data_IF_922171496749
#
_entry.id   IF_922171496749
#
_cell.length_a   1.000
_cell.length_b   1.000
_cell.length_c   1.000
_cell.angle_alpha   90.00
_cell.angle_beta   90.00
_cell.angle_gamma   90.00
#
_symmetry.space_group_name_H-M   'P 1'
#
loop_
_entity.id
_entity.type
_entity.pdbx_description
1 polymer ?
#
# COMPACT_ATOMS: atom_id res chain seq x y z
N UNK A 1 -15.95 -4.43 -4.47
CA UNK A 1 -15.42 -5.23 -5.18
C UNK A 1 -14.09 -4.72 -5.70
N UNK A 2 -12.94 -5.24 -6.37
CA UNK A 2 -11.66 -4.82 -6.47
C UNK A 2 -11.39 -5.64 -7.94
N UNK A 3 -11.30 -5.08 -8.67
CA UNK A 3 -10.65 -5.13 -10.33
C UNK A 3 -8.76 -4.90 -10.23
N UNK A 4 -8.47 -5.99 -10.59
CA UNK A 4 -7.07 -5.57 -10.97
C UNK A 4 -6.52 -5.13 -11.94
N UNK A 5 -6.12 -4.27 -12.37
CA UNK A 5 -5.81 -3.32 -13.58
C UNK A 5 -4.71 -4.52 -14.64
N UNK A 6 -5.14 -4.64 -16.19
CA UNK A 6 -4.70 -5.42 -16.95
C UNK A 6 -3.34 -5.36 -17.18
N UNK A 7 -2.57 -4.34 -16.41
CA UNK A 7 -0.72 -3.85 -16.17
C UNK A 7 -0.40 -4.85 -15.76
N UNK A 8 -1.67 -4.94 -13.98
CA UNK A 8 -0.91 -5.95 -12.79
C UNK A 8 -0.45 -7.70 -12.70
N UNK A 9 -2.18 -7.74 -13.73
CA UNK A 9 -1.98 -9.26 -14.46
C UNK A 9 -0.82 -9.46 -15.12
N UNK A 10 -0.72 -8.72 -16.18
CA UNK A 10 0.36 -8.95 -17.05
C UNK A 10 1.74 -9.04 -16.55
N UNK A 11 1.87 -7.97 -15.55
CA UNK A 11 3.35 -8.31 -14.64
C UNK A 11 3.49 -9.71 -13.88
N UNK A 12 2.13 -10.22 -13.70
CA UNK A 12 2.39 -11.01 -12.75
C UNK A 12 2.62 -12.68 -13.38
N UNK A 13 1.84 -12.16 -14.44
CA UNK A 13 2.40 -13.59 -15.28
C UNK A 13 4.53 -13.87 -16.03
N UNK A 14 4.19 -12.27 -16.61
CA UNK A 14 5.85 -12.00 -16.40
C UNK A 14 7.04 -12.52 -15.69
N UNK A 15 6.37 -12.22 -14.54
CA UNK A 15 7.62 -11.91 -13.37
C UNK A 15 7.71 -14.04 -13.38
N UNK A 16 6.37 -15.00 -13.39
CA UNK A 16 6.03 -16.09 -13.34
C UNK A 16 7.06 -16.76 -14.75
N UNK A 17 7.01 -16.41 -15.65
CA UNK A 17 7.87 -16.87 -16.95
C UNK A 17 9.55 -16.32 -16.42
N UNK A 18 9.54 -15.64 -16.09
CA UNK A 18 11.13 -14.82 -15.53
C UNK A 18 11.71 -16.03 -14.20
N UNK A 19 10.58 -16.09 -13.64
CA UNK A 19 11.17 -17.27 -12.09
C UNK A 19 11.36 -18.66 -12.70
N UNK A 20 10.36 -19.13 -14.25
CA UNK A 20 10.32 -20.28 -14.57
C UNK A 20 11.92 -20.74 -15.30
N UNK A 21 12.05 -19.87 -16.12
CA UNK A 21 13.51 -19.35 -17.25
C UNK A 21 14.81 -19.61 -16.27
N UNK A 22 14.78 -18.45 -14.90
CA UNK A 22 15.64 -18.61 -13.93
C UNK A 22 16.07 -19.96 -13.13
N UNK A 23 14.92 -20.29 -13.26
CA UNK A 23 14.78 -21.67 -11.91
C UNK A 23 15.25 -22.72 -13.12
N UNK A 24 14.64 -23.02 -14.19
CA UNK A 24 15.42 -23.77 -15.16
C UNK A 24 17.22 -23.78 -15.12
N UNK A 25 17.52 -22.67 -15.50
CA UNK A 25 19.04 -22.29 -15.22
C UNK A 25 19.44 -22.83 -14.04
N UNK A 26 19.24 -22.25 -13.43
CA UNK A 26 19.78 -22.82 -11.55
C UNK A 26 19.34 -24.39 -11.45
N UNK A 27 18.77 -24.91 -11.78
CA UNK A 27 18.75 -26.54 -12.00
C UNK A 27 19.44 -26.52 -12.77
N UNK A 28 19.99 -26.56 -13.88
CA UNK A 28 20.83 -27.37 -14.73
C UNK A 28 22.47 -26.96 -14.27
N UNK A 29 22.58 -25.36 -13.23
CA UNK A 29 23.90 -25.54 -12.11
C UNK A 29 23.59 -26.04 -10.94
N UNK A 30 22.41 -26.79 -10.44
CA UNK A 30 22.10 -27.90 -9.68
C UNK A 30 22.71 -29.11 -10.12
N UNK A 31 22.23 -29.36 -11.15
CA UNK A 31 22.52 -30.86 -11.84
C UNK A 31 23.70 -30.97 -11.65
N UNK A 32 24.94 -29.92 -12.62
CA UNK A 32 26.28 -30.00 -12.68
C UNK A 32 26.81 -30.31 -11.64
N UNK A 33 26.49 -29.45 -10.46
CA UNK A 33 26.91 -29.78 -9.08
C UNK A 33 26.81 -31.20 -8.44
N UNK A 34 25.35 -32.00 -8.89
CA UNK A 34 25.06 -33.17 -8.43
C UNK A 34 25.68 -34.63 -9.87
N UNK A 35 25.93 -33.75 -10.85
CA UNK A 35 26.40 -35.31 -11.81
C UNK A 35 27.73 -36.09 -11.10
N UNK A 36 29.05 -35.34 -11.07
CA UNK A 36 29.88 -36.11 -10.21
C UNK A 36 29.61 -37.09 -9.43
N UNK A 37 28.95 -37.01 -8.47
CA UNK A 37 28.64 -37.61 -7.48
C UNK A 37 27.65 -38.89 -7.63
N UNK A 38 26.34 -38.80 -8.53
CA UNK A 38 25.67 -39.73 -9.32
C UNK A 38 26.35 -40.76 -10.32
N UNK A 39 28.15 -39.94 -10.88
CA UNK A 39 28.54 -40.70 -11.53
C UNK A 39 29.36 -41.79 -10.86
N UNK A 40 30.05 -40.72 -9.85
CA UNK A 40 31.56 -41.80 -8.75
C UNK A 40 30.24 -42.90 -8.50
N UNK A 41 29.17 -43.11 -8.05
CA UNK A 41 28.20 -44.06 -7.23
C UNK A 41 28.25 -45.02 -8.42
N UNK A 42 27.59 -44.93 -9.65
CA UNK A 42 27.29 -46.07 -10.82
C UNK A 42 28.88 -46.45 -11.24
N UNK A 43 29.84 -45.95 -10.76
CA UNK A 43 31.37 -46.96 -11.51
C UNK A 43 32.45 -47.02 -10.34
N UNK A 44 31.29 -47.32 -9.03
CA UNK A 44 32.21 -47.65 -7.82
C UNK A 44 33.67 -47.57 -7.63
N UNK A 45 34.06 -45.80 -8.50
CA UNK A 45 35.09 -46.00 -8.30
C UNK A 45 35.51 -44.62 -7.38
N UNK A 46 35.70 -45.09 -5.78
CA UNK A 46 35.87 -44.30 -5.07
C UNK A 46 37.51 -43.75 -5.04
N UNK A 47 37.78 -42.69 -5.97
CA UNK A 47 39.30 -42.08 -5.65
C UNK A 47 39.52 -42.03 -4.82
N UNK A 48 38.72 -40.95 -4.08
CA UNK A 48 39.59 -39.96 -3.04
C UNK A 48 38.19 -39.64 -1.87
N UNK A 49 37.99 -40.24 -0.99
CA UNK A 49 36.56 -40.18 0.16
C UNK A 49 36.43 -38.82 0.35
N UNK A 50 38.00 -37.54 0.77
CA UNK A 50 37.16 -36.33 1.32
C UNK A 50 36.68 -35.57 0.32
N UNK A 51 37.17 -35.60 -1.26
CA UNK A 51 36.48 -35.04 -2.25
C UNK A 51 35.34 -35.59 -2.94
N UNK A 52 34.80 -36.89 -2.43
CA UNK A 52 33.69 -37.26 -2.63
C UNK A 52 32.50 -36.67 -1.80
N UNK A 53 32.98 -36.61 -0.74
CA UNK A 53 32.09 -36.29 0.53
C UNK A 53 31.91 -34.71 0.55
N UNK A 54 33.04 -33.65 0.44
CA UNK A 54 32.63 -32.24 -0.12
C UNK A 54 31.62 -32.34 -1.24
N UNK A 55 31.92 -32.96 -2.41
CA UNK A 55 30.52 -33.09 -2.97
C UNK A 55 29.40 -33.10 -2.96
N UNK A 56 29.38 -34.31 -2.12
CA UNK A 56 27.95 -34.65 -1.66
C UNK A 56 27.52 -33.44 -1.11
N UNK A 57 27.93 -33.13 0.30
CA UNK A 57 27.48 -32.05 0.70
C UNK A 57 27.05 -30.63 -0.04
N UNK A 58 28.00 -30.47 -1.23
CA UNK A 58 27.67 -28.61 -1.61
C UNK A 58 26.58 -29.06 -2.59
N UNK A 59 26.30 -30.46 -3.04
CA UNK A 59 25.40 -30.98 -4.12
C UNK A 59 24.06 -31.06 -3.41
N UNK A 60 23.81 -31.53 -1.91
CA UNK A 60 22.71 -31.56 -1.27
C UNK A 60 22.29 -30.13 -0.82
N UNK A 61 23.37 -29.36 -0.28
CA UNK A 61 23.31 -28.20 0.16
C UNK A 61 22.32 -27.54 -0.79
N UNK A 62 23.08 -27.23 -2.34
CA UNK A 62 22.29 -26.67 -3.55
C UNK A 62 21.38 -26.68 -3.94
N UNK A 63 20.68 -27.82 -4.01
CA UNK A 63 19.30 -28.61 -3.99
C UNK A 63 18.41 -28.00 -2.72
N UNK A 64 19.15 -28.09 -1.89
CA UNK A 64 17.87 -27.58 -0.71
C UNK A 64 17.69 -25.49 -0.59
N UNK A 65 19.20 -25.05 -1.44
CA UNK A 65 18.99 -23.77 -2.08
C UNK A 65 18.12 -23.23 -2.85
N UNK A 66 18.00 -23.97 -3.77
CA UNK A 66 17.11 -24.06 -5.05
C UNK A 66 15.71 -24.09 -4.71
N UNK A 67 15.33 -25.13 -3.99
CA UNK A 67 13.95 -24.90 -3.46
C UNK A 67 13.15 -23.89 -2.87
N UNK A 68 14.66 -23.40 -1.82
CA UNK A 68 14.14 -22.22 -0.99
C UNK A 68 14.17 -20.89 -2.03
N UNK A 69 14.90 -20.77 -2.78
CA UNK A 69 14.49 -19.69 -3.82
C UNK A 69 13.43 -19.90 -4.84
N UNK A 70 13.10 -20.98 -5.30
CA UNK A 70 12.10 -21.22 -6.05
C UNK A 70 10.77 -20.28 -5.61
N UNK A 71 10.50 -21.44 -4.16
CA UNK A 71 9.60 -20.88 -2.80
C UNK A 71 9.47 -19.28 -2.30
N UNK A 72 10.49 -18.97 -2.38
CA UNK A 72 10.81 -17.34 -2.07
C UNK A 72 10.18 -16.80 -3.34
N UNK A 73 10.54 -16.45 -3.95
CA UNK A 73 10.09 -15.91 -5.58
C UNK A 73 8.41 -16.15 -5.76
N UNK A 74 8.17 -17.19 -5.35
CA UNK A 74 6.46 -17.56 -5.73
C UNK A 74 6.13 -16.42 -4.57
N UNK A 75 6.69 -16.60 -3.67
CA UNK A 75 5.96 -16.47 -2.13
C UNK A 75 5.76 -14.75 -2.48
N UNK A 76 6.76 -14.11 -3.12
CA UNK A 76 7.07 -12.40 -3.35
C UNK A 76 6.12 -12.53 -4.34
N UNK A 77 5.75 -12.88 -5.41
CA UNK A 77 4.70 -12.57 -7.08
C UNK A 77 3.33 -12.36 -6.00
N UNK A 78 2.69 -13.54 -5.01
CA UNK A 78 1.58 -13.36 -4.48
C UNK A 78 1.37 -12.38 -3.45
N UNK A 79 2.23 -12.25 -2.73
CA UNK A 79 2.29 -11.03 -1.36
C UNK A 79 2.54 -9.56 -2.00
N UNK A 80 3.09 -9.45 -3.38
CA UNK A 80 3.36 -8.18 -3.95
C UNK A 80 1.84 -7.93 -4.43
N UNK A 81 1.31 -8.70 -5.21
CA UNK A 81 -0.64 -8.73 -5.73
C UNK A 81 -1.29 -8.51 -4.77
N UNK A 82 -1.10 -8.93 -4.00
CA UNK A 82 -1.83 -8.69 -2.30
C UNK A 82 -1.99 -7.62 -2.24
N UNK A 83 -0.30 -6.85 -1.84
CA UNK A 83 -0.27 -5.53 -1.09
C UNK A 83 -0.73 -4.61 -2.43
N UNK A 84 -0.56 -4.43 -3.54
CA UNK A 84 -0.80 -3.57 -4.28
C UNK A 84 -2.07 -3.40 -4.20
N UNK A 85 -3.30 -4.38 -4.02
CA UNK A 85 -4.82 -4.25 -3.77
C UNK A 85 -4.85 -3.36 -2.65
N UNK A 86 -4.42 -3.43 -1.08
CA UNK A 86 -3.90 -2.94 0.15
C UNK A 86 -3.42 -1.54 -0.53
N UNK A 87 -2.49 -1.26 -0.90
CA UNK A 87 -2.16 0.08 -0.93
C UNK A 87 -2.62 0.60 -1.87
N UNK A 88 -3.54 0.72 -2.94
CA UNK A 88 -4.43 1.04 -4.11
C UNK A 88 -6.00 1.32 -3.10
N UNK A 89 -6.10 0.46 -2.05
CA UNK A 89 -7.55 1.05 -1.62
C UNK A 89 -7.48 1.92 -0.69
N UNK A 90 -6.12 1.74 0.44
CA UNK A 90 -5.56 3.20 1.19
C UNK A 90 -5.63 4.24 0.52
N UNK A 91 -5.26 4.60 -0.43
CA UNK A 91 -4.49 5.34 -1.14
C UNK A 91 -6.55 6.29 -1.63
N UNK A 92 -7.58 5.16 -2.27
CA UNK A 92 -8.73 5.64 -2.24
C UNK A 92 -9.17 6.08 -0.99
N UNK A 93 -8.83 6.06 0.13
CA UNK A 93 -9.46 6.66 1.48
C UNK A 93 -9.05 7.41 1.48
N UNK A 94 -7.68 8.55 0.47
CA UNK A 94 -6.90 9.35 0.65
C UNK A 94 -6.06 9.09 1.79
N UNK A 95 -5.38 7.99 1.94
CA UNK A 95 -3.98 7.74 3.44
C UNK A 95 -3.16 8.13 2.17
N UNK A 96 -2.15 9.10 3.08
CA UNK A 96 -0.58 8.87 2.01
C UNK A 96 0.07 7.76 2.48
N UNK A 97 0.74 7.58 1.74
CA UNK A 97 1.40 5.97 1.22
C UNK A 97 3.06 6.62 1.98
N UNK A 98 3.62 7.69 1.42
CA UNK A 98 5.07 8.39 1.94
C UNK A 98 4.65 9.54 1.53
N UNK A 99 4.97 10.63 2.20
CA UNK A 99 4.67 12.15 2.46
C UNK A 99 5.65 13.07 1.36
N UNK A 100 7.20 12.15 1.52
CA UNK A 100 8.08 12.36 1.06
C UNK A 100 8.13 12.57 -0.62
N UNK A 101 7.39 11.32 -0.94
CA UNK A 101 7.30 11.52 -2.23
C UNK A 101 6.31 11.98 -3.43
N UNK A 102 5.26 12.74 -2.60
CA UNK A 102 4.51 13.58 -3.33
C UNK A 102 5.11 15.24 -3.70
N UNK A 103 5.90 15.35 -3.53
CA UNK A 103 6.69 16.47 -3.59
C UNK A 103 7.30 16.56 -5.33
N UNK A 104 7.21 15.33 -5.85
CA UNK A 104 8.30 15.45 -6.83
C UNK A 104 7.32 15.75 -7.97
N UNK A 105 8.01 16.16 -9.25
CA UNK A 105 7.41 16.71 -10.27
C UNK A 105 6.77 15.98 -10.67
N UNK A 106 4.88 16.39 -12.04
CA UNK A 106 4.42 15.41 -12.45
C UNK A 106 5.61 14.56 -13.30
N UNK A 107 6.35 14.91 -13.83
CA UNK A 107 6.63 14.28 -15.44
C UNK A 107 7.65 13.44 -14.64
N UNK A 108 8.32 13.74 -13.67
CA UNK A 108 8.94 12.35 -12.64
C UNK A 108 8.23 11.05 -12.20
N UNK A 109 6.98 11.66 -12.07
CA UNK A 109 6.23 10.97 -11.48
C UNK A 109 5.90 9.64 -12.63
N UNK A 110 5.19 10.56 -13.90
CA UNK A 110 4.94 9.58 -14.86
C UNK A 110 5.98 8.98 -15.83
N UNK A 111 7.29 9.82 -15.54
CA UNK A 111 8.78 8.61 -16.18
C UNK A 111 8.86 7.18 -14.96
N UNK A 112 8.90 7.71 -13.88
CA UNK A 112 8.68 6.20 -12.72
C UNK A 112 7.82 5.50 -12.87
N UNK A 113 6.73 5.94 -13.25
CA UNK A 113 5.56 4.88 -13.76
C UNK A 113 5.81 4.29 -14.90
N UNK A 114 6.47 4.48 -15.69
CA UNK A 114 6.67 3.84 -16.94
C UNK A 114 7.91 2.74 -16.93
N UNK A 115 8.95 3.34 -15.73
CA UNK A 115 10.16 2.44 -15.69
C UNK A 115 9.56 1.38 -15.04
N UNK A 116 8.53 1.28 -13.80
CA UNK A 116 8.39 0.45 -12.92
C UNK A 116 8.60 -1.08 -13.42
N UNK A 117 7.78 -1.74 -14.63
CA UNK A 117 7.78 -2.94 -14.69
C UNK A 117 8.55 -3.56 -15.03
N UNK A 118 9.72 -2.83 -15.91
CA UNK A 118 11.24 -2.89 -16.04
C UNK A 118 11.83 -3.34 -14.79
N UNK A 119 11.55 -2.62 -13.88
CA UNK A 119 12.29 -2.58 -12.66
C UNK A 119 12.00 -3.94 -11.75
N UNK A 120 10.59 -4.16 -11.68
CA UNK A 120 9.98 -5.34 -11.36
C UNK A 120 10.29 -6.22 -11.77
N UNK A 121 10.72 -6.85 -12.84
CA UNK A 121 11.57 -7.84 -13.90
C UNK A 121 12.82 -8.08 -13.45
N UNK A 122 13.39 -6.73 -13.44
CA UNK A 122 14.98 -7.56 -13.16
C UNK A 122 15.62 -7.72 -12.15
N UNK A 123 14.22 -6.99 -10.82
CA UNK A 123 14.64 -6.84 -9.38
C UNK A 123 14.23 -8.38 -8.90
N UNK A 124 13.15 -9.31 -10.01
CA UNK A 124 12.80 -10.36 -9.48
C UNK A 124 13.67 -11.32 -10.13
N UNK A 125 14.33 -11.09 -11.11
CA UNK A 125 15.75 -12.06 -11.83
C UNK A 125 16.64 -12.16 -10.63
N UNK A 126 17.29 -10.91 -9.90
CA UNK A 126 18.13 -10.73 -9.18
C UNK A 126 18.09 -11.60 -7.99
N UNK A 127 17.07 -11.22 -7.86
CA UNK A 127 16.40 -12.44 -6.24
C UNK A 127 16.42 -13.32 -6.35
N UNK A 128 16.25 -13.46 -7.35
CA UNK A 128 16.23 -15.10 -7.51
C UNK A 128 17.34 -16.02 -7.13
N UNK A 129 18.40 -15.05 -8.10
CA UNK A 129 19.66 -15.44 -8.52
C UNK A 129 20.47 -15.21 -6.87
N UNK A 130 20.04 -13.73 -6.22
CA UNK A 130 20.73 -13.99 -4.92
C UNK A 130 20.60 -14.43 -3.93
N UNK A 131 19.39 -14.77 -4.04
CA UNK A 131 18.73 -15.82 -3.20
C UNK A 131 19.40 -17.22 -2.88
N UNK A 132 19.46 -17.72 -4.22
CA UNK A 132 20.05 -18.85 -4.45
C UNK A 132 21.61 -18.97 -3.95
N UNK A 133 22.23 -18.22 -4.15
CA UNK A 133 23.77 -18.08 -3.86
C UNK A 133 23.71 -17.35 -2.43
N UNK A 134 22.99 -17.07 -1.63
CA UNK A 134 23.18 -16.76 -0.32
C UNK A 134 22.83 -17.94 0.56
N UNK A 135 21.55 -18.49 0.00
CA UNK A 135 21.06 -19.58 0.50
C UNK A 135 22.09 -20.92 0.65
N UNK A 136 22.22 -21.19 -0.79
CA UNK A 136 23.69 -22.27 -0.81
C UNK A 136 25.01 -21.55 0.05
N UNK A 137 25.16 -20.88 0.71
CA UNK A 137 26.37 -20.36 1.22
C UNK A 137 26.15 -20.02 2.78
N UNK A 138 24.84 -19.76 2.82
CA UNK A 138 24.35 -19.91 4.30
C UNK A 138 23.45 -21.44 4.82
N UNK A 139 23.82 -22.41 3.93
CA UNK A 139 23.85 -24.09 4.21
C UNK A 139 24.84 -24.97 4.16
N UNK A 140 26.12 -24.15 3.49
CA UNK A 140 26.97 -24.83 3.28
C UNK A 140 27.99 -24.10 4.28
N UNK A 141 27.86 -23.33 4.72
CA UNK A 141 28.98 -22.83 5.82
C UNK A 141 29.03 -23.77 6.89
N UNK A 142 27.49 -23.60 7.47
CA UNK A 142 27.82 -24.73 9.02
C UNK A 142 27.59 -26.28 8.94
N UNK A 143 27.32 -26.55 7.65
CA UNK A 143 27.56 -28.34 7.35
C UNK A 143 28.64 -28.71 6.99
N UNK A 144 29.59 -28.01 6.70
CA UNK A 144 31.16 -27.92 6.17
C UNK A 144 31.71 -28.08 7.43
N UNK A 145 31.39 -26.78 8.51
CA UNK A 145 32.26 -26.68 9.85
C UNK A 145 31.53 -28.14 10.50
N UNK A 146 30.48 -28.87 10.52
CA UNK A 146 30.18 -29.69 11.34
C UNK A 146 30.83 -30.82 11.02
N UNK A 147 30.90 -31.64 9.63
CA UNK A 147 31.81 -32.04 9.19
C UNK A 147 33.19 -32.08 9.71
N UNK A 148 33.44 -30.76 9.37
CA UNK A 148 35.19 -30.99 9.20
C UNK A 148 35.17 -31.13 11.43
N UNK A 149 34.75 -30.58 11.88
CA UNK A 149 34.89 -31.03 13.20
C UNK A 149 34.41 -32.12 13.94
N UNK A 150 33.60 -33.06 13.01
CA UNK A 150 33.62 -34.49 13.31
C UNK A 150 34.46 -35.38 12.71
N UNK A 151 35.27 -34.99 11.72
CA UNK A 151 36.42 -36.04 11.65
C UNK A 151 37.61 -35.78 12.47
N UNK A 152 37.94 -34.35 13.28
CA UNK A 152 39.54 -34.56 13.63
C UNK A 152 38.39 -34.76 15.31
N UNK A 153 37.26 -35.44 15.58
CA UNK A 153 36.70 -36.22 16.60
C UNK A 153 36.67 -34.85 18.13
N UNK A 154 36.84 -33.69 17.48
CA UNK A 154 36.73 -32.33 18.53
C UNK A 154 35.52 -31.84 18.56
N UNK A 155 34.36 -32.92 18.06
CA UNK A 155 32.79 -32.60 18.44
C UNK A 155 32.78 -32.13 20.07
N UNK A 156 32.85 -33.09 21.09
CA UNK A 156 32.46 -33.67 22.00
C UNK A 156 33.81 -32.22 22.98
N UNK A 157 34.68 -32.39 22.45
CA UNK A 157 35.59 -31.09 22.97
C UNK A 157 35.22 -29.43 23.00
N UNK A 158 34.65 -29.72 21.67
CA UNK A 158 33.75 -28.38 21.19
C UNK A 158 32.73 -27.91 22.25
N UNK A 159 31.65 -28.84 22.00
CA UNK A 159 30.45 -29.12 23.07
C UNK A 159 30.46 -29.01 24.33
N UNK A 160 31.48 -29.26 24.56
CA UNK A 160 32.07 -29.00 26.53
C UNK A 160 32.59 -27.31 26.32
N UNK A 161 33.13 -26.96 25.46
CA UNK A 161 33.91 -25.88 25.28
C UNK A 161 32.48 -24.58 24.87
N UNK A 162 31.82 -24.88 24.39
CA UNK A 162 30.48 -23.86 24.11
C UNK A 162 29.36 -24.37 25.69
N UNK A 163 29.21 -25.42 26.11
CA UNK A 163 28.58 -25.18 27.22
C UNK A 163 29.39 -24.24 28.39
N UNK A 164 30.68 -24.38 28.54
CA UNK A 164 31.52 -23.45 29.36
C UNK A 164 30.97 -21.93 28.70
N UNK A 165 31.20 -21.90 27.37
CA UNK A 165 31.39 -20.25 27.33
C UNK A 165 29.76 -20.13 27.26
N UNK A 166 28.84 -20.58 27.10
CA UNK A 166 27.32 -20.27 26.97
C UNK A 166 26.80 -20.27 28.41
N UNK A 167 27.45 -20.69 29.45
CA UNK A 167 27.12 -19.86 31.04
C UNK A 167 26.78 -19.09 31.26
N UNK A 168 27.98 -18.49 30.96
CA UNK A 168 27.96 -16.69 31.00
C UNK A 168 27.14 -15.98 30.59
N UNK A 169 26.27 -15.89 29.26
CA UNK A 169 25.44 -15.54 28.80
C UNK A 169 24.08 -16.20 29.56
N UNK A 170 24.04 -17.39 29.82
CA UNK A 170 22.98 -17.55 30.62
C UNK A 170 22.58 -17.47 32.05
N UNK A 171 23.79 -16.77 32.71
CA UNK A 171 23.75 -15.78 34.22
C UNK A 171 23.41 -14.52 33.78
N UNK A 172 23.72 -13.65 32.56
CA UNK A 172 23.19 -12.72 32.11
C UNK A 172 21.83 -12.84 31.89
N UNK A 173 21.37 -13.53 30.48
CA UNK A 173 19.49 -13.16 31.03
C UNK A 173 19.02 -14.09 31.98
N UNK A 174 19.47 -14.89 33.07
CA UNK A 174 18.88 -15.06 33.87
C UNK A 174 18.67 -13.30 35.14
N UNK A 175 19.62 -12.61 35.11
CA UNK A 175 19.45 -11.29 35.66
C UNK A 175 18.60 -10.24 34.44
N UNK A 176 18.73 -10.85 33.41
CA UNK A 176 17.39 -9.93 32.44
C UNK A 176 16.18 -9.71 32.84
N UNK A 177 16.03 -11.42 32.41
CA UNK A 177 14.80 -12.01 33.52
C UNK A 177 14.04 -11.48 34.82
N UNK A 178 15.32 -11.85 35.59
CA UNK A 178 15.27 -10.85 36.90
C UNK A 178 14.70 -9.42 36.98
N UNK A 179 15.19 -8.72 36.19
CA UNK A 179 15.18 -6.92 36.00
C UNK A 179 13.40 -7.22 35.67
N UNK A 180 12.89 -7.95 34.57
CA UNK A 180 11.45 -8.16 34.18
C UNK A 180 10.65 -8.80 35.27
N UNK A 181 11.10 -9.38 36.00
CA UNK A 181 10.22 -10.00 37.11
C UNK A 181 10.11 -8.77 38.28
N UNK A 182 11.15 -7.92 38.51
CA UNK A 182 11.32 -6.86 39.42
C UNK A 182 10.59 -6.08 39.22
N UNK A 183 10.21 -5.58 37.31
CA UNK A 183 9.68 -4.09 37.14
C UNK A 183 8.26 -4.58 37.22
N UNK A 184 7.90 -5.84 36.70
CA UNK A 184 6.41 -6.44 37.20
C UNK A 184 5.91 -6.55 38.46
N UNK A 185 6.21 -6.85 39.57
CA UNK A 185 6.34 -7.47 40.70
C UNK A 185 6.17 -5.74 41.80
N UNK A 186 7.37 -5.27 41.99
CA UNK A 186 8.02 -4.15 42.76
C UNK A 186 7.96 -2.55 41.91
N UNK A 187 8.24 -2.89 40.73
CA UNK A 187 8.51 -1.09 40.50
C UNK A 187 7.47 -0.76 40.02
N UNK A 188 6.20 -1.31 38.91
CA UNK A 188 5.43 -0.86 38.56
C UNK A 188 4.17 -0.69 39.35
N UNK A 189 3.50 -0.03 39.06
CA UNK A 189 2.03 0.58 40.51
C UNK A 189 1.09 -0.39 39.94
N UNK A 190 0.04 -0.99 40.90
CA UNK A 190 -0.72 -1.98 40.57
C UNK A 190 -2.14 -1.36 39.71
N UNK A 191 -2.90 -2.09 38.82
CA UNK A 191 -4.03 -1.48 38.71
C UNK A 191 -5.11 -1.00 39.53
N UNK A 192 -5.40 0.66 38.98
CA UNK A 192 -6.00 1.11 39.23
C UNK A 192 -7.43 0.92 39.17
N UNK A 193 -8.46 0.33 37.95
CA UNK A 193 -9.27 -0.79 38.32
C UNK A 193 -9.14 -1.87 37.85
N UNK A 194 -9.96 -2.85 38.60
CA UNK A 194 -9.86 -4.52 37.39
C UNK A 194 -10.23 -4.43 36.47
N UNK A 195 -11.32 -3.56 35.59
CA UNK A 195 -11.83 -3.73 34.21
C UNK A 195 -10.32 -3.30 33.45
N UNK A 196 -9.27 -2.82 33.95
CA UNK A 196 -8.14 -2.68 32.61
C UNK A 196 -7.21 -3.65 33.05
N UNK A 197 -7.04 -3.85 31.33
CA UNK A 197 -6.22 -5.15 31.00
C UNK A 197 -4.63 -5.07 31.29
N UNK A 198 -4.03 -3.99 31.43
CA UNK A 198 -2.62 -3.54 31.90
C UNK A 198 -2.91 -1.98 32.65
N UNK A 199 -1.53 -2.54 34.27
CA UNK A 199 -1.43 -1.55 34.93
C UNK A 199 -1.13 -0.02 34.55
N UNK A 200 -1.03 1.02 34.64
CA UNK A 200 -0.86 2.24 34.75
C UNK A 200 0.88 2.52 34.13
N UNK A 201 1.10 2.61 33.67
CA UNK A 201 2.70 3.22 32.90
C UNK A 201 3.49 3.92 34.58
N UNK A 202 3.29 4.06 35.75
CA UNK A 202 3.40 4.42 37.06
C UNK A 202 4.28 3.56 37.49
N UNK A 203 5.40 4.56 38.49
CA UNK A 203 6.36 3.66 39.09
C UNK A 203 6.58 4.39 40.71
N UNK A 204 5.89 3.25 41.48
CA UNK A 204 5.44 3.25 43.04
C UNK A 204 6.91 3.77 43.85
N UNK A 205 8.09 2.47 43.15
CA UNK A 205 9.38 3.11 43.89
C UNK A 205 10.48 3.75 42.97
N UNK A 206 10.31 4.85 42.63
CA UNK A 206 11.68 5.76 41.92
C UNK A 206 12.80 6.02 42.67
N UNK A 207 13.36 5.61 43.73
CA UNK A 207 14.64 5.46 44.46
C UNK A 207 14.90 4.65 44.31
N UNK A 208 14.44 3.58 44.41
CA UNK A 208 14.55 1.94 44.06
C UNK A 208 14.88 1.64 42.48
N UNK A 209 14.20 1.96 41.73
CA UNK A 209 14.16 1.82 40.11
C UNK A 209 15.69 2.37 39.95
N UNK A 210 15.59 3.82 40.39
CA UNK A 210 17.36 4.07 40.31
C UNK A 210 18.59 3.11 40.97
N UNK A 211 18.47 2.20 41.99
CA UNK A 211 19.23 1.46 42.69
C UNK A 211 19.34 0.18 41.24
N UNK A 212 18.41 -0.08 41.31
CA UNK A 212 17.87 -1.28 40.14
C UNK A 212 18.39 -1.12 38.91
N UNK A 213 18.27 0.08 38.32
CA UNK A 213 19.09 0.23 37.63
C UNK A 213 20.33 1.08 37.19
N UNK A 214 21.02 1.43 38.07
CA UNK A 214 22.56 1.35 38.38
C UNK A 214 23.43 0.23 38.34
N UNK A 215 22.66 -1.17 39.01
CA UNK A 215 23.19 -2.03 39.51
C UNK A 215 22.92 -3.21 38.03
N UNK A 216 21.75 -2.55 37.33
CA UNK A 216 21.51 -3.40 35.93
C UNK A 216 22.39 -2.60 34.65
N UNK A 217 23.24 -1.71 34.63
CA UNK A 217 23.74 -1.11 33.88
C UNK A 217 24.62 -2.31 33.01
N UNK A 218 25.69 -2.81 33.45
CA UNK A 218 26.50 -3.72 32.86
C UNK A 218 25.94 -4.71 32.53
N UNK A 219 24.82 -5.28 32.89
CA UNK A 219 23.88 -6.49 32.43
C UNK A 219 23.36 -6.16 31.28
N UNK A 220 22.75 -4.71 31.66
CA UNK A 220 22.32 -4.16 30.01
C UNK A 220 23.26 -4.21 28.92
N UNK A 221 24.45 -3.70 29.09
CA UNK A 221 25.29 -3.62 28.16
C UNK A 221 25.72 -4.55 27.54
N UNK A 222 25.80 -5.37 28.11
CA UNK A 222 26.13 -7.09 27.72
C UNK A 222 25.07 -7.61 26.52
N UNK A 223 23.35 -7.56 26.78
CA UNK A 223 22.33 -7.88 26.42
C UNK A 223 22.50 -6.96 25.19
N UNK A 224 22.47 -5.98 25.01
CA UNK A 224 22.91 -4.37 23.88
C UNK A 224 23.48 -4.83 23.23
N UNK A 225 25.47 -5.44 23.26
CA UNK A 225 26.03 -5.87 22.55
C UNK A 225 25.39 -6.84 21.80
N UNK A 226 25.01 -7.96 22.09
CA UNK A 226 24.14 -9.41 21.40
C UNK A 226 22.76 -8.81 20.76
N UNK A 227 22.19 -8.37 21.39
CA UNK A 227 20.93 -7.12 20.33
C UNK A 227 21.29 -6.16 19.27
N UNK A 228 22.56 -5.60 19.23
CA UNK A 228 23.02 -5.01 18.45
C UNK A 228 23.70 -6.03 16.75
N UNK A 229 24.24 -6.73 17.74
CA UNK A 229 24.54 -7.78 16.54
C UNK A 229 23.74 -8.74 15.86
N UNK A 230 22.38 -8.99 16.63
CA UNK A 230 21.20 -9.41 16.49
C UNK A 230 20.30 -9.21 14.79
N UNK A 231 20.28 -7.16 15.07
CA UNK A 231 19.87 -6.42 14.35
C UNK A 231 20.57 -6.10 13.36
N UNK A 232 21.65 -6.40 13.36
CA UNK A 232 22.73 -6.50 11.84
C UNK A 232 21.94 -7.67 11.05
N UNK A 233 22.41 -8.76 12.08
CA UNK A 233 21.82 -10.62 11.10
C UNK A 233 20.72 -9.96 10.61
N UNK A 234 19.33 -9.58 11.47
CA UNK A 234 18.49 -9.57 10.93
C UNK A 234 18.08 -9.01 9.72
N UNK A 235 18.29 -7.61 9.72
CA UNK A 235 18.72 -6.28 8.60
C UNK A 235 19.14 -7.25 6.97
N UNK A 236 20.31 -7.75 7.72
CA UNK A 236 20.66 -8.67 6.16
C UNK A 236 20.11 -9.95 5.94
N UNK A 237 19.74 -10.75 6.76
CA UNK A 237 18.92 -11.89 6.47
C UNK A 237 17.77 -11.30 5.51
N UNK A 238 16.61 -10.04 6.09
CA UNK A 238 15.13 -9.87 5.77
C UNK A 238 15.89 -9.02 4.23
N UNK A 239 16.58 -8.23 4.15
CA UNK A 239 17.32 -7.49 3.11
C UNK A 239 17.89 -8.50 2.00
N UNK A 240 17.70 -9.61 1.80
CA UNK A 240 18.47 -10.27 1.09
C UNK A 240 17.20 -11.23 0.85
N UNK A 241 16.32 -11.69 1.12
CA UNK A 241 15.36 -12.29 1.07
C UNK A 241 13.88 -11.68 0.87
N UNK A 242 13.85 -10.08 0.73
CA UNK A 242 13.06 -9.24 0.45
C UNK A 242 13.39 -8.45 -0.85
N UNK A 243 15.01 -8.86 -1.87
CA UNK A 243 15.12 -7.53 -2.46
C UNK A 243 14.65 -7.37 -4.01
N UNK A 244 13.67 -9.00 -4.45
CA UNK A 244 13.01 -9.14 -5.37
C UNK A 244 11.62 -7.82 -5.00
N UNK A 245 11.76 -7.26 -4.08
CA UNK A 245 10.33 -7.14 -3.80
C UNK A 245 10.12 -5.38 -3.97
N UNK A 246 9.50 -4.58 -4.84
CA UNK A 246 9.54 -3.36 -4.63
C UNK A 246 8.66 -2.78 -3.66
N UNK A 247 7.28 -3.38 -3.43
CA UNK A 247 6.24 -2.71 -2.65
C UNK A 247 6.77 -1.87 -0.86
N UNK A 248 7.95 -2.00 -0.85
CA UNK A 248 8.40 -1.41 0.37
C UNK A 248 10.02 -1.00 0.59
N UNK A 249 10.06 -0.14 0.74
CA UNK A 249 11.81 0.69 0.88
C UNK A 249 12.31 -0.43 1.89
N UNK A 250 13.85 -0.60 1.53
CA UNK A 250 14.67 -1.23 2.24
C UNK A 250 15.02 -0.11 3.12
N UNK A 251 15.19 1.13 2.83
CA UNK A 251 15.98 2.30 3.57
C UNK A 251 14.61 2.71 4.79
N UNK A 252 15.01 3.15 5.85
CA UNK A 252 13.87 3.71 6.91
C UNK A 252 13.04 5.14 6.04
N UNK A 253 12.18 5.55 7.10
CA UNK A 253 11.43 6.08 6.24
C UNK A 253 11.61 7.32 5.65
N UNK A 254 12.69 8.62 6.54
CA UNK A 254 13.06 9.26 6.28
C UNK A 254 14.12 9.34 4.79
N UNK A 255 14.73 8.19 4.78
CA UNK A 255 15.29 8.16 3.28
C UNK A 255 14.80 7.09 1.91
N UNK A 256 13.49 7.04 1.91
CA UNK A 256 12.74 6.10 1.35
C UNK A 256 12.96 7.03 -0.27
N UNK A 257 13.24 7.92 -0.64
CA UNK A 257 13.73 8.90 -1.39
C UNK A 257 14.85 8.12 -2.48
N UNK A 258 15.29 7.56 -1.41
CA UNK A 258 16.96 6.87 -2.22
C UNK A 258 16.62 5.53 -2.85
N UNK A 259 15.39 5.15 -2.23
CA UNK A 259 15.05 3.50 -3.49
C UNK A 259 14.44 4.08 -4.02
N UNK A 260 14.99 4.05 -5.20
CA UNK A 260 14.43 4.11 -7.01
C UNK A 260 13.07 3.33 -7.31
N UNK A 261 13.49 2.05 -6.36
CA UNK A 261 12.47 0.75 -6.76
C UNK A 261 11.39 0.74 -6.50
N UNK A 262 11.55 1.51 -4.86
CA UNK A 262 10.29 1.76 -3.92
C UNK A 262 9.53 2.89 -5.13
N UNK A 263 10.48 3.93 -5.36
CA UNK A 263 9.91 5.34 -5.86
C UNK A 263 9.01 5.10 -6.95
N UNK A 264 9.70 3.90 -8.05
CA UNK A 264 8.59 3.83 -9.06
C UNK A 264 7.84 2.90 -8.90
N UNK A 265 7.37 2.04 -7.59
CA UNK A 265 6.21 1.48 -7.43
C UNK A 265 4.66 2.24 -6.75
N UNK A 266 5.27 3.41 -5.87
CA UNK A 266 4.95 4.32 -5.24
C UNK A 266 4.38 5.15 -6.68
N UNK A 267 5.04 5.73 -7.39
CA UNK A 267 4.91 6.39 -8.40
C UNK A 267 3.42 5.77 -9.81
N UNK A 268 3.92 4.69 -9.35
CA UNK A 268 2.73 3.58 -10.94
C UNK A 268 1.43 3.80 -9.65
N UNK A 269 1.42 3.59 -8.27
CA UNK A 269 0.23 3.63 -7.97
C UNK A 269 -0.30 4.94 -7.90
N UNK A 270 0.10 5.71 -8.37
CA UNK A 270 -0.22 7.39 -7.99
C UNK A 270 -0.91 7.67 -9.25
N UNK A 271 -0.52 7.50 -10.51
CA UNK A 271 -0.88 7.55 -11.97
C UNK A 271 -1.92 6.78 -12.08
N UNK A 272 -1.77 5.38 -11.35
CA UNK A 272 -2.81 4.20 -11.86
C UNK A 272 -4.61 4.99 -10.92
N UNK A 273 -4.37 5.50 -9.57
CA UNK A 273 -5.59 6.28 -8.71
C UNK A 273 -5.87 7.13 -9.56
N UNK A 274 -4.75 8.70 -10.49
CA UNK A 274 -5.29 9.37 -10.86
C UNK A 274 -5.99 9.16 -12.47
N UNK A 275 -5.98 7.86 -13.06
CA UNK A 275 -6.44 7.81 -13.97
C UNK A 275 -7.61 6.28 -13.80
N UNK A 276 -7.57 5.99 -12.88
CA UNK A 276 -8.38 4.88 -12.97
C UNK A 276 -9.38 4.77 -11.40
N UNK A 277 -9.50 6.35 -10.41
CA UNK A 277 -10.32 6.43 -9.77
C UNK A 277 -11.78 6.34 -10.06
N UNK A 278 -12.28 4.91 -8.84
CA UNK A 278 -13.43 4.67 -9.32
C UNK A 278 -14.41 5.47 -8.85
N UNK A 279 -14.54 6.51 -7.72
CA UNK A 279 -15.17 7.29 -7.17
C UNK A 279 -15.66 8.38 -8.85
N UNK A 280 -14.38 8.74 -9.33
CA UNK A 280 -15.07 9.93 -10.52
C UNK A 280 -15.48 8.76 -11.65
N UNK A 281 -14.67 8.02 -12.20
CA UNK A 281 -15.26 7.11 -12.88
C UNK A 281 -16.62 6.90 -12.92
N UNK A 282 -17.46 6.54 -11.61
CA UNK A 282 -18.88 6.89 -11.57
C UNK A 282 -19.54 7.76 -11.51
N UNK A 283 -19.06 8.96 -10.93
CA UNK A 283 -19.38 10.07 -11.11
C UNK A 283 -19.59 10.53 -12.56
N UNK A 284 -18.69 10.67 -13.60
CA UNK A 284 -18.25 10.90 -15.15
C UNK A 284 -19.76 9.74 -15.78
N UNK A 285 -19.52 8.72 -15.44
CA UNK A 285 -20.62 7.73 -16.20
C UNK A 285 -21.98 8.83 -15.25
N UNK A 286 -22.54 8.48 -14.25
CA UNK A 286 -23.72 9.35 -13.93
C UNK A 286 -24.13 10.58 -14.61
N UNK A 287 -23.34 11.65 -14.95
CA UNK A 287 -22.96 12.45 -15.80
C UNK A 287 -23.39 12.40 -16.89
N UNK A 288 -22.78 11.30 -17.74
CA UNK A 288 -22.84 11.29 -19.10
C UNK A 288 -24.45 10.76 -19.36
N UNK A 289 -24.46 9.51 -18.81
CA UNK A 289 -25.86 8.83 -18.73
C UNK A 289 -27.22 9.85 -18.32
N UNK A 290 -26.89 10.76 -17.50
CA UNK A 290 -28.26 11.87 -17.79
C UNK A 290 -27.95 12.98 -18.66
N UNK A 291 -26.89 13.00 -18.72
CA UNK A 291 -27.07 14.12 -20.72
C UNK A 291 -27.25 13.94 -21.39
N UNK A 292 -26.90 12.47 -21.80
CA UNK A 292 -27.56 11.54 -22.47
C UNK A 292 -29.03 11.31 -22.74
N UNK A 293 -29.21 11.01 -21.66
CA UNK A 293 -31.24 10.49 -21.40
C UNK A 293 -31.72 12.53 -21.78
N UNK A 294 -31.26 12.98 -21.08
CA UNK A 294 -31.58 14.41 -21.47
C UNK A 294 -31.72 14.66 -23.00
N UNK A 295 -30.57 14.27 -23.81
CA UNK A 295 -30.71 14.74 -25.23
C UNK A 295 -31.40 13.66 -26.15
N UNK A 296 -31.82 12.59 -25.44
CA UNK A 296 -32.51 11.51 -26.16
C UNK A 296 -34.18 11.58 -26.05
N UNK A 297 -34.27 12.77 -25.41
CA UNK A 297 -35.69 13.14 -24.69
C UNK A 297 -35.78 14.49 -25.70
N UNK A 298 -34.98 15.39 -25.90
CA UNK A 298 -34.90 16.22 -26.72
C UNK A 298 -35.14 15.98 -28.07
N UNK A 299 -34.11 15.00 -28.78
CA UNK A 299 -34.50 14.23 -30.28
C UNK A 299 -36.17 13.68 -30.62
N UNK A 300 -36.48 12.73 -29.37
CA UNK A 300 -37.33 12.15 -29.71
C UNK A 300 -39.00 13.68 -29.72
N UNK A 301 -38.85 14.54 -28.47
CA UNK A 301 -39.38 15.95 -29.00
C UNK A 301 -40.13 16.30 -29.82
N UNK A 302 -38.42 16.79 -30.88
CA UNK A 302 -38.05 17.32 -31.92
C UNK A 302 -39.00 16.07 -33.23
N UNK A 303 -38.89 15.18 -33.26
CA UNK A 303 -39.22 14.45 -34.13
C UNK A 303 -41.01 14.24 -33.75
N UNK A 304 -41.85 14.59 -32.68
CA UNK A 304 -42.68 14.59 -32.43
C UNK A 304 -43.55 15.79 -32.66
N UNK A 305 -42.65 16.64 -32.69
CA UNK A 305 -42.93 18.20 -33.09
C UNK A 305 -43.54 18.19 -34.63
N UNK A 306 -42.16 17.71 -35.25
CA UNK A 306 -42.32 17.67 -37.08
C UNK A 306 -43.18 16.78 -37.60
N UNK A 307 -43.38 16.13 -36.88
CA UNK A 307 -44.74 15.26 -37.31
C UNK A 307 -46.29 15.78 -37.18
N UNK A 308 -46.06 16.99 -36.45
CA UNK A 308 -47.40 17.62 -36.27
C UNK A 308 -47.97 19.16 -37.16
N UNK A 309 -46.97 19.26 -38.01
CA UNK A 309 -46.98 20.27 -38.95
C UNK A 309 -48.58 19.94 -39.58
N UNK A 310 -48.86 21.31 -39.43
CA UNK A 310 -50.79 21.22 -40.16
C UNK A 310 -50.74 21.12 -41.58
N UNK A 311 -50.74 20.01 -42.45
CA UNK A 311 -51.77 20.49 -43.45
C UNK A 311 -53.01 20.37 -43.52
N UNK A 312 -53.63 21.79 -43.58
CA UNK A 312 -54.18 22.90 -44.10
C UNK A 312 -54.09 24.36 -44.08
N UNK A 313 -53.86 24.64 -45.85
CA UNK A 313 -54.51 26.30 -46.03
C UNK A 313 -56.29 25.93 -45.98
N UNK A 314 -56.66 26.92 -45.41
CA UNK A 314 -57.86 27.87 -45.75
C UNK A 314 -58.57 28.90 -44.98
N UNK A 315 -58.66 30.17 -45.61
CA UNK A 315 -59.78 30.88 -45.15
C UNK A 315 -60.86 31.36 -44.34
N UNK A 316 -60.86 32.05 -43.23
CA UNK A 316 -61.80 32.85 -42.66
C UNK A 316 -63.18 32.65 -42.23
N UNK A 317 -64.02 33.16 -40.82
CA UNK A 317 -64.05 34.13 -39.95
C UNK A 317 -63.60 34.34 -38.60
N UNK A 318 -63.82 35.67 -38.18
CA UNK A 318 -63.53 35.57 -36.61
C UNK A 318 -65.24 35.78 -36.25
N UNK A 319 -65.83 35.30 -35.55
CA UNK A 319 -66.42 35.73 -34.35
C UNK A 319 -66.15 35.58 -32.52
N UNK A 320 -67.12 36.90 -31.94
CA UNK A 320 -66.50 36.71 -30.68
C UNK A 320 -68.03 35.73 -29.63
N UNK A 321 -67.57 35.84 -28.38
CA UNK A 321 -67.43 35.54 -26.84
C UNK A 321 -67.46 34.26 -26.66
N UNK A 322 -67.80 33.91 -25.28
CA UNK A 322 -67.43 34.43 -23.75
C UNK A 322 -68.05 33.42 -23.00
N UNK A 323 -66.97 32.82 -21.77
CA UNK A 323 -67.72 32.09 -21.00
C UNK A 323 -67.41 30.87 -20.84
N UNK A 324 -67.12 30.04 -19.64
CA UNK A 324 -67.19 28.66 -18.64
C UNK A 324 -67.18 27.84 -19.12
N UNK A 325 -66.03 27.06 -17.98
CA UNK A 325 -65.87 25.86 -17.77
C UNK A 325 -66.81 24.47 -18.35
N UNK A 326 -65.58 24.01 -18.72
CA UNK A 326 -65.80 22.46 -18.98
C UNK A 326 -64.98 21.79 -18.53
N UNK A 327 -65.18 20.98 -17.48
CA UNK A 327 -63.90 20.19 -16.63
C UNK A 327 -64.67 18.55 -17.69
N UNK A 328 -63.12 18.63 -18.30
CA UNK A 328 -63.08 17.00 -19.20
C UNK A 328 -62.46 16.35 -18.21
N UNK A 329 -63.03 15.03 -17.78
CA UNK A 329 -62.57 13.89 -17.01
C UNK A 329 -61.94 13.25 -17.77
N UNK A 330 -60.64 12.97 -18.29
CA UNK A 330 -59.38 11.80 -18.83
C UNK A 330 -59.64 10.70 -17.92
N UNK A 331 -60.31 10.06 -17.72
CA UNK A 331 -59.92 8.16 -17.27
C UNK A 331 -58.61 7.92 -18.02
N UNK A 332 -57.57 7.57 -16.94
CA UNK A 332 -56.46 6.83 -17.64
C UNK A 332 -56.58 5.18 -17.20
N UNK A 333 -56.43 5.13 -18.52
CA UNK A 333 -56.75 3.25 -18.93
C UNK A 333 -55.76 2.49 -18.33
N UNK A 334 -55.46 1.15 -17.65
CA UNK A 334 -54.62 0.92 -16.94
C UNK A 334 -53.73 -0.60 -17.93
N UNK A 335 -52.73 0.28 -18.61
CA UNK A 335 -51.95 -0.71 -18.79
C UNK A 335 -50.30 -0.06 -19.52
N UNK A 336 -49.68 0.45 -18.49
CA UNK A 336 -48.15 0.51 -19.04
C UNK A 336 -47.69 0.74 -17.20
N UNK A 337 -47.61 0.00 -16.40
CA UNK A 337 -46.74 -0.07 -14.86
C UNK A 337 -45.45 -0.96 -15.50
N UNK A 338 -44.52 -0.26 -16.01
CA UNK A 338 -43.18 -0.53 -15.48
C UNK A 338 -42.77 0.47 -15.54
N UNK A 339 -42.78 1.62 -14.93
CA UNK A 339 -42.00 2.84 -14.38
C UNK A 339 -40.78 2.24 -14.26
N UNK A 340 -39.63 2.85 -15.06
CA UNK A 340 -38.19 2.58 -14.72
C UNK A 340 -38.13 3.85 -13.77
N UNK A 341 -37.37 3.84 -11.90
CA UNK A 341 -37.46 4.85 -11.00
C UNK A 341 -36.89 5.95 -11.18
N UNK A 342 -36.25 5.99 -12.42
CA UNK A 342 -35.67 7.34 -13.36
C UNK A 342 -36.04 7.46 -13.78
N UNK A 343 -37.83 7.59 -14.65
CA UNK A 343 -37.90 8.36 -16.17
C UNK A 343 -39.43 9.47 -14.99
N UNK A 344 -38.75 10.53 -14.90
CA UNK A 344 -39.50 11.47 -14.42
C UNK A 344 -39.36 12.60 -15.85
N UNK A 345 -40.76 12.72 -15.90
CA UNK A 345 -41.34 13.42 -17.27
C UNK A 345 -41.02 15.31 -16.59
N UNK A 346 -40.47 16.08 -16.87
CA UNK A 346 -39.86 17.05 -16.63
C UNK A 346 -40.43 18.64 -17.10
N UNK A 347 -41.29 19.22 -16.78
CA UNK A 347 -41.88 20.04 -17.43
C UNK A 347 -41.08 21.42 -16.75
N UNK A 348 -41.57 22.34 -17.18
CA UNK A 348 -41.07 23.85 -16.48
C UNK A 348 -41.14 23.80 -14.69
N UNK A 349 -42.55 23.50 -13.97
CA UNK A 349 -42.75 23.57 -12.84
C UNK A 349 -42.23 22.32 -11.94
N UNK A 350 -41.83 21.55 -13.03
CA UNK A 350 -40.46 20.44 -12.23
C UNK A 350 -39.34 20.42 -11.84
N UNK A 351 -38.99 21.76 -12.73
CA UNK A 351 -37.53 21.88 -12.52
C UNK A 351 -37.09 23.08 -11.44
N UNK A 352 -38.81 23.76 -11.01
CA UNK A 352 -38.38 24.17 -9.67
C UNK A 352 -38.18 23.71 -8.67
N UNK A 353 -39.18 22.30 -8.68
CA UNK A 353 -39.24 21.34 -7.92
C UNK A 353 -37.98 20.73 -7.56
N UNK A 354 -37.14 20.42 -8.14
CA UNK A 354 -36.01 19.60 -8.56
C UNK A 354 -35.05 20.42 -7.89
N UNK A 355 -34.81 21.88 -8.02
CA UNK A 355 -33.99 22.87 -7.41
C UNK A 355 -34.44 22.43 -5.71
N UNK A 356 -35.77 23.13 -5.34
CA UNK A 356 -35.86 22.58 -3.92
C UNK A 356 -35.65 21.75 -3.35
N UNK A 357 -35.80 20.54 -4.04
CA UNK A 357 -35.26 19.62 -3.40
C UNK A 357 -34.00 19.15 -3.17
N UNK A 358 -33.16 19.61 -4.15
CA UNK A 358 -31.33 19.80 -4.44
C UNK A 358 -31.17 20.55 -3.21
N UNK A 359 -31.40 21.42 -2.89
CA UNK A 359 -31.51 22.38 -1.78
C UNK A 359 -31.77 21.70 -0.17
N UNK A 360 -32.60 21.04 -0.22
CA UNK A 360 -33.21 20.25 1.05
C UNK A 360 -32.14 18.95 1.02
N UNK A 361 -31.65 18.30 0.01
CA UNK A 361 -30.80 17.21 0.22
C UNK A 361 -29.70 17.67 0.75
N UNK A 362 -28.95 19.02 0.33
CA UNK A 362 -27.60 19.96 0.43
C UNK A 362 -27.49 20.21 1.99
N UNK A 363 -28.68 20.66 2.51
CA UNK A 363 -29.00 21.49 3.69
C UNK A 363 -28.65 20.05 4.89
N UNK A 364 -29.43 19.19 4.60
CA UNK A 364 -29.65 17.50 5.45
C UNK A 364 -27.90 17.39 5.19
N UNK A 365 -27.17 17.02 4.19
CA UNK A 365 -25.43 16.55 4.22
C UNK A 365 -24.68 17.72 5.33
N UNK A 366 -25.50 18.84 4.99
CA UNK A 366 -24.24 19.77 5.89
C UNK A 366 -24.69 19.34 7.23
N UNK A 367 -26.16 19.53 7.32
CA UNK A 367 -26.37 19.59 9.01
C UNK A 367 -25.92 17.75 9.86
N UNK A 368 -25.53 16.88 8.72
CA UNK A 368 -24.94 15.61 9.39
C UNK A 368 -23.31 16.00 9.17
N UNK A 369 -22.59 16.47 8.66
CA UNK A 369 -21.28 16.67 8.46
C UNK A 369 -20.78 18.20 8.68
N UNK A 370 -20.76 18.55 10.18
CA UNK A 370 -20.64 20.06 10.60
C UNK A 370 -19.03 20.12 9.92
N UNK A 371 -18.31 20.08 9.62
CA UNK A 371 -16.94 20.18 9.18
C UNK A 371 -16.79 20.37 7.76
N UNK A 372 -17.72 19.88 6.86
CA UNK A 372 -17.99 20.21 5.53
C UNK A 372 -18.44 21.95 5.24
N UNK A 373 -19.21 22.74 6.36
CA UNK A 373 -19.82 23.80 6.62
C UNK A 373 -18.52 24.50 6.41
N UNK A 374 -17.42 24.47 6.86
CA UNK A 374 -16.45 24.91 6.90
C UNK A 374 -15.85 25.43 6.07
N UNK A 375 -15.45 23.94 5.68
CA UNK A 375 -14.48 23.99 4.49
C UNK A 375 -15.21 24.87 2.83
N UNK A 376 -16.64 24.27 3.31
CA UNK A 376 -17.40 24.73 1.73
C UNK A 376 -17.39 26.52 1.89
N UNK A 377 -17.35 27.26 3.23
CA UNK A 377 -17.65 28.71 3.65
C UNK A 377 -16.25 29.28 2.76
N UNK A 378 -14.99 28.37 3.37
CA UNK A 378 -13.77 28.86 3.28
C UNK A 378 -13.41 28.95 1.58
N UNK A 379 -13.69 28.00 0.93
CA UNK A 379 -13.69 27.38 -0.60
C UNK A 379 -14.73 28.52 -1.30
N UNK A 380 -15.94 28.71 -0.79
CA UNK A 380 -16.58 29.58 -1.32
C UNK A 380 -15.98 31.01 -1.54
N UNK A 381 -15.36 31.59 -0.49
CA UNK A 381 -14.65 32.76 0.19
C UNK A 381 -13.36 32.78 -1.32
N UNK A 382 -12.49 31.81 -1.01
CA UNK A 382 -11.61 32.09 -2.31
C UNK A 382 -12.40 32.09 -3.93
N UNK A 383 -13.27 31.34 -4.29
CA UNK A 383 -13.97 31.91 -5.46
C UNK A 383 -14.14 33.17 -5.82
N UNK A 384 -15.07 33.20 -4.67
CA UNK A 384 -15.62 35.01 -4.54
C UNK A 384 -13.96 36.33 -4.52
N UNK A 385 -13.27 36.08 -3.73
CA UNK A 385 -12.20 36.51 -4.14
C UNK A 385 -10.75 36.58 -5.55
N UNK A 386 -11.39 35.43 -5.96
CA UNK A 386 -10.49 35.69 -7.01
C UNK A 386 -11.29 36.18 -8.01
N UNK A 387 -12.90 36.08 -8.42
CA UNK A 387 -13.95 36.95 -9.34
C UNK A 387 -13.49 38.34 -9.05
N UNK A 388 -13.00 38.54 -7.79
CA UNK A 388 -12.99 40.01 -7.89
C UNK A 388 -11.69 40.98 -8.12
N UNK A 389 -10.53 39.99 -8.47
CA UNK A 389 -9.33 40.79 -9.28
C UNK A 389 -9.58 40.73 -10.67
N UNK A 390 -9.35 42.46 -11.26
CA UNK A 390 -9.84 42.79 -12.60
C UNK A 390 -8.73 42.05 -12.91
N UNK A 391 -9.22 41.50 -14.51
CA UNK A 391 -8.83 41.14 -15.56
C UNK A 391 -7.10 41.87 -15.88
N UNK A 392 -6.13 41.17 -15.49
CA UNK A 392 -4.81 42.19 -15.77
C UNK A 392 -4.04 41.92 -14.95
N UNK A 393 -2.96 41.05 -14.97
CA UNK A 393 -1.60 40.64 -14.86
C UNK A 393 -0.94 39.30 -14.66
N UNK A 394 -0.47 38.81 -15.88
CA UNK A 394 0.36 38.04 -15.95
C UNK A 394 0.68 36.62 -15.48
N UNK A 395 0.31 35.64 -16.40
CA UNK A 395 0.87 34.11 -16.28
C UNK A 395 2.06 33.81 -16.16
N UNK A 396 2.51 34.62 -14.82
CA UNK A 396 4.01 34.24 -14.50
C UNK A 396 3.84 33.93 -12.91
N UNK A 397 2.89 34.65 -12.17
CA UNK A 397 3.01 34.94 -10.56
C UNK A 397 1.63 33.31 -10.11
N UNK A 398 1.19 33.02 -11.36
CA UNK A 398 0.00 31.72 -10.89
C UNK A 398 1.32 30.25 -10.62
N UNK A 399 2.29 30.31 -11.23
CA UNK A 399 3.63 28.98 -10.76
C UNK A 399 4.18 29.32 -9.38
N UNK A 400 3.90 31.06 -8.72
CA UNK A 400 4.88 31.15 -8.07
C UNK A 400 4.03 31.02 -6.77
N UNK A 401 2.54 30.97 -6.96
CA UNK A 401 1.24 31.07 -5.83
C UNK A 401 1.24 29.63 -5.10
N UNK A 402 1.17 28.68 -6.16
CA UNK A 402 1.16 27.32 -5.88
C UNK A 402 2.14 26.45 -5.49
N UNK A 403 3.43 27.11 -5.66
CA UNK A 403 5.05 26.56 -4.78
C UNK A 403 4.68 27.03 -3.77
N UNK A 404 4.22 28.24 -3.47
CA UNK A 404 4.39 29.04 -2.11
C UNK A 404 3.12 28.86 -1.21
N UNK A 405 2.00 28.24 -1.55
CA UNK A 405 0.63 27.70 -0.67
C UNK A 405 0.88 26.68 -0.13
N UNK A 406 1.50 25.56 -1.17
CA UNK A 406 2.16 24.24 -0.39
C UNK A 406 2.98 24.42 0.60
N UNK A 407 3.75 25.06 0.69
CA UNK A 407 4.73 25.59 1.89
C UNK A 407 4.55 26.07 3.48
N UNK A 408 3.40 27.00 2.83
CA UNK A 408 2.53 27.37 3.89
C UNK A 408 1.60 26.83 4.61
N UNK A 409 0.72 25.74 4.09
CA UNK A 409 0.11 24.51 4.52
C UNK A 409 0.29 23.69 5.61
N UNK A 410 1.81 23.66 5.16
CA UNK A 410 2.41 22.33 6.08
C UNK A 410 2.91 23.00 7.02
N UNK A 411 3.50 24.01 7.43
CA UNK A 411 3.60 24.70 8.49
C UNK A 411 2.56 25.16 9.60
N UNK A 412 1.46 25.26 9.72
CA UNK A 412 0.26 24.94 10.55
C UNK A 412 0.48 24.10 11.09
N UNK A 413 0.61 22.92 10.70
CA UNK A 413 0.13 21.70 11.86
C UNK A 413 1.22 21.24 12.59
N UNK A 414 2.70 22.17 12.45
CA UNK A 414 3.80 21.82 13.29
C UNK A 414 3.46 22.78 14.89
N UNK A 415 2.83 23.82 15.11
CA UNK A 415 2.85 24.23 15.71
C UNK A 415 1.91 24.15 16.48
N UNK A 416 1.60 23.22 17.21
CA UNK A 416 -0.13 22.59 17.79
C UNK A 416 0.84 22.09 19.00
N UNK A 417 1.46 21.40 18.75
CA UNK A 417 2.37 20.72 19.88
C UNK A 417 3.36 20.91 20.36
N UNK A 418 3.42 21.94 21.66
CA UNK A 418 4.55 22.36 22.43
C UNK A 418 4.74 23.44 23.17
N UNK A 419 3.77 24.14 24.14
CA UNK A 419 4.13 24.27 25.44
C UNK A 419 3.64 25.08 26.47
N UNK A 420 3.55 24.37 27.42
CA UNK A 420 2.68 25.14 28.97
C UNK A 420 3.97 24.63 29.95
N UNK A 421 4.64 25.49 30.29
CA UNK A 421 5.17 25.65 31.59
C UNK A 421 5.67 27.25 31.35
N UNK A 422 5.57 28.13 32.35
CA UNK A 422 6.17 28.52 33.54
C UNK A 422 5.65 28.26 34.65
N UNK A 423 6.01 28.08 35.70
CA UNK A 423 6.98 28.88 36.83
C UNK A 423 7.27 27.39 37.67
#
# INVERSE_FOLDING_TARGET
FFRYPARIIALSFVQLNILYWSGLLLIMTTLTTLYPWIYADFTHQYVNNYEFDLTVILSVCSTFALFVSIINGLAQIFIGARNYRYDMLKIYQGQKISEHLLYKTPQNILTMSMIFPGYQVAFMLWGVLVCFITATVLTTIPVMCIYFLANFGFLKDIISIMAQLLSFPAIVFLMFYLQVFMSKRVLLQEKLKSADENPPLNVDNRKFLEIVNYYSLFTNMAVGLFTCMFRICQNAFFGVFFIARLDRSVFPSNLETWDRGYAAYVSMLLVDNAHNNPCMRVFAHLLWTKTLATRMRQDQHHKESSDIAPLTSDNRPRHTYQGTNLIDYVTPSPSSQLDNPWTFIETNDTQRTSQALTRWYLTYTLIRNPQLCMLRKTKLTKILNTDKLPNGINNSEEKHIEAVTVDEAVLVDIDSSGSSSPA
#
